data_IF_640673437495
#
_entry.id   IF_640673437495
#
_cell.length_a   1.000
_cell.length_b   1.000
_cell.length_c   1.000
_cell.angle_alpha   90.00
_cell.angle_beta   90.00
_cell.angle_gamma   90.00
#
_symmetry.space_group_name_H-M   'P 1'
#
loop_
_entity.id
_entity.type
_entity.pdbx_description
1 polymer ?
#
# COMPACT_ATOMS: atom_id res chain seq x y z
N UNK A 1 17.13 35.21 -9.75
CA UNK A 1 15.88 35.36 -9.52
C UNK A 1 14.40 34.68 -8.24
N UNK A 2 14.60 35.33 -7.90
CA UNK A 2 13.03 34.22 -7.00
C UNK A 2 11.59 34.20 -7.79
N UNK A 3 11.38 32.82 -8.07
CA UNK A 3 10.75 32.31 -8.46
C UNK A 3 9.26 33.09 -7.69
N UNK A 4 8.34 33.87 -8.25
CA UNK A 4 6.96 33.78 -7.49
C UNK A 4 6.27 32.64 -8.09
N UNK A 5 6.59 32.29 -6.46
CA UNK A 5 5.55 30.95 -6.08
C UNK A 5 3.62 31.82 -6.77
N UNK A 6 3.13 30.89 -7.56
CA UNK A 6 2.02 31.13 -7.76
C UNK A 6 1.06 31.28 -6.65
N UNK A 7 0.05 32.50 -6.08
CA UNK A 7 -0.83 32.12 -5.18
C UNK A 7 -1.49 31.00 -4.55
N UNK A 8 -1.48 30.69 -3.75
CA UNK A 8 -2.18 29.48 -3.36
C UNK A 8 -3.43 29.60 -4.32
N UNK A 9 -4.27 30.30 -4.34
CA UNK A 9 -5.46 30.73 -4.97
C UNK A 9 -5.93 30.13 -6.31
N UNK A 10 -4.37 30.35 -7.26
CA UNK A 10 -4.35 29.92 -8.90
C UNK A 10 -4.18 28.69 -8.34
N UNK A 11 -3.65 27.91 -7.38
CA UNK A 11 -3.10 26.39 -7.61
C UNK A 11 -4.47 25.37 -7.04
N UNK A 12 -5.15 26.14 -6.62
CA UNK A 12 -6.68 25.28 -6.16
C UNK A 12 -7.15 25.44 -6.68
N UNK A 13 -7.52 26.90 -7.83
CA UNK A 13 -8.56 26.73 -9.16
C UNK A 13 -7.87 25.63 -10.23
N UNK A 14 -6.33 25.42 -10.09
CA UNK A 14 -6.01 24.62 -11.30
C UNK A 14 -6.74 23.37 -11.44
N UNK A 15 -6.43 22.87 -9.43
CA UNK A 15 -6.90 21.52 -9.11
C UNK A 15 -8.16 21.29 -9.23
N UNK A 16 -9.19 21.93 -9.03
CA UNK A 16 -10.45 21.65 -8.86
C UNK A 16 -10.97 21.83 -10.52
N UNK A 17 -10.04 22.16 -11.64
CA UNK A 17 -10.56 22.57 -12.65
C UNK A 17 -9.76 20.31 -13.58
N UNK A 18 -8.60 20.40 -13.30
CA UNK A 18 -8.35 19.28 -13.25
C UNK A 18 -8.94 17.91 -12.91
N UNK A 19 -9.96 18.07 -11.84
CA UNK A 19 -11.23 17.67 -11.47
C UNK A 19 -12.06 17.09 -11.55
N UNK A 20 -12.61 18.16 -12.48
CA UNK A 20 -14.10 18.95 -12.59
C UNK A 20 -14.62 17.59 -13.44
N UNK A 21 -14.12 17.34 -14.15
CA UNK A 21 -14.32 16.07 -14.95
C UNK A 21 -14.79 14.77 -14.48
N UNK A 22 -15.00 14.71 -13.15
CA UNK A 22 -14.79 13.72 -11.94
C UNK A 22 -16.39 13.60 -11.63
N UNK A 23 -17.12 13.00 -11.72
CA UNK A 23 -18.60 12.88 -11.13
C UNK A 23 -18.77 11.72 -10.20
N UNK A 24 -17.89 11.27 -9.73
CA UNK A 24 -17.98 10.35 -8.30
C UNK A 24 -17.29 11.84 -7.18
N UNK A 25 -18.17 12.07 -5.58
CA UNK A 25 -17.45 12.95 -5.52
C UNK A 25 -16.29 12.01 -4.37
N UNK A 26 -16.37 11.43 -4.29
CA UNK A 26 -15.18 10.56 -3.17
C UNK A 26 -13.75 10.61 -3.89
N UNK A 27 -14.30 10.12 -5.31
CA UNK A 27 -12.99 9.96 -6.26
C UNK A 27 -12.61 11.45 -6.21
N UNK A 28 -13.36 12.20 -6.64
CA UNK A 28 -13.25 14.07 -7.02
C UNK A 28 -12.10 14.53 -5.90
N UNK A 29 -12.87 14.17 -4.79
CA UNK A 29 -11.73 14.50 -3.58
C UNK A 29 -10.33 13.93 -3.32
N UNK A 30 -10.32 12.48 -3.59
CA UNK A 30 -9.16 11.92 -3.46
C UNK A 30 -7.92 12.93 -4.77
N UNK A 31 -8.34 12.64 -6.03
CA UNK A 31 -8.29 13.27 -7.19
C UNK A 31 -7.68 14.92 -6.87
N UNK A 32 -8.36 15.61 -6.52
CA UNK A 32 -8.36 16.65 -5.92
C UNK A 32 -6.67 17.06 -4.62
N UNK A 33 -6.77 16.40 -4.13
CA UNK A 33 -6.31 16.49 -2.37
C UNK A 33 -4.75 16.28 -3.27
N UNK A 34 -4.59 14.81 -4.67
CA UNK A 34 -3.15 14.56 -5.10
C UNK A 34 -2.91 15.70 -5.84
N UNK A 35 -3.40 16.50 -6.92
CA UNK A 35 -3.27 17.13 -7.89
C UNK A 35 -3.00 18.31 -6.77
N UNK A 36 -3.32 19.10 -5.96
CA UNK A 36 -2.82 20.07 -5.49
C UNK A 36 -1.61 20.17 -4.53
N UNK A 37 -1.28 18.51 -3.79
CA UNK A 37 0.10 18.45 -3.32
C UNK A 37 1.30 18.12 -4.05
N UNK A 38 1.09 18.10 -5.53
CA UNK A 38 1.58 18.03 -6.53
C UNK A 38 2.29 19.58 -7.02
N UNK A 39 1.38 20.04 -7.41
CA UNK A 39 1.33 21.47 -7.63
C UNK A 39 1.92 22.21 -6.06
N UNK A 40 1.92 21.91 -5.31
CA UNK A 40 2.33 22.62 -4.13
C UNK A 40 4.17 22.43 -4.15
N UNK A 41 4.23 20.86 -4.58
CA UNK A 41 5.50 20.50 -4.56
C UNK A 41 6.41 20.90 -5.39
N UNK A 42 5.57 21.77 -6.26
CA UNK A 42 6.62 22.13 -7.44
C UNK A 42 6.23 21.12 -8.74
N UNK A 43 6.06 19.64 -8.80
CA UNK A 43 5.89 19.53 -9.21
C UNK A 43 4.53 19.33 -10.48
N UNK A 44 4.83 20.57 -11.39
CA UNK A 44 4.21 21.11 -12.20
C UNK A 44 3.70 19.99 -13.53
N UNK A 45 2.43 19.23 -13.37
CA UNK A 45 2.10 18.62 -15.06
C UNK A 45 2.97 17.49 -15.39
N UNK A 46 2.51 16.68 -15.01
CA UNK A 46 3.00 15.20 -15.73
C UNK A 46 1.25 14.34 -15.59
N UNK A 47 0.27 15.22 -16.19
CA UNK A 47 -0.65 14.25 -16.88
C UNK A 47 -0.99 13.87 -18.35
N UNK A 48 -0.23 12.94 -18.72
CA UNK A 48 -0.42 12.53 -19.77
C UNK A 48 -0.15 10.95 -19.85
N UNK A 49 -1.11 10.52 -19.43
CA UNK A 49 -1.57 8.83 -19.77
C UNK A 49 -0.55 8.41 -20.48
N UNK A 50 0.99 7.87 -20.09
CA UNK A 50 1.41 6.76 -20.72
C UNK A 50 1.56 5.56 -19.76
N UNK A 51 1.72 4.32 -20.66
CA UNK A 51 1.82 3.08 -20.46
C UNK A 51 3.38 3.20 -19.81
N UNK A 52 4.19 2.22 -19.45
CA UNK A 52 5.28 2.67 -18.83
C UNK A 52 6.23 1.33 -20.05
N UNK A 53 6.04 1.84 -21.43
CA UNK A 53 6.75 1.23 -22.54
C UNK A 53 8.35 1.36 -21.88
N UNK A 54 9.31 0.43 -21.79
CA UNK A 54 10.53 0.20 -21.66
C UNK A 54 10.95 1.14 -22.29
N UNK A 55 12.54 1.65 -21.38
CA UNK A 55 13.86 1.53 -22.22
C UNK A 55 14.93 2.35 -21.25
N UNK A 56 16.16 1.87 -21.47
CA UNK A 56 16.96 1.47 -19.85
C UNK A 56 18.15 2.45 -20.19
N UNK A 57 18.70 3.01 -18.78
CA UNK A 57 20.18 3.34 -18.60
C UNK A 57 20.30 3.64 -17.35
N UNK A 58 21.32 2.80 -16.21
CA UNK A 58 22.52 2.83 -15.85
C UNK A 58 23.02 3.98 -15.87
N UNK A 59 23.64 4.59 -14.11
CA UNK A 59 23.73 3.64 -13.35
C UNK A 59 24.58 4.74 -12.02
N UNK A 60 24.51 4.59 -11.47
CA UNK A 60 25.32 5.04 -10.33
C UNK A 60 25.55 3.81 -9.19
N UNK A 61 26.32 3.45 -8.67
CA UNK A 61 26.50 2.89 -7.63
C UNK A 61 26.64 3.14 -6.73
N UNK A 62 25.91 2.77 -5.42
CA UNK A 62 26.11 2.78 -3.88
C UNK A 62 25.69 1.16 -3.86
N UNK A 63 26.71 0.00 -3.54
CA UNK A 63 26.74 -1.17 -3.05
C UNK A 63 25.85 -0.82 -1.79
N UNK A 64 24.60 -1.78 -1.50
CA UNK A 64 24.21 -2.93 -0.87
C UNK A 64 24.05 -3.97 -1.35
N UNK A 65 23.72 -5.58 -1.32
CA UNK A 65 22.82 -5.97 -1.82
C UNK A 65 21.63 -6.12 -1.32
N UNK A 66 20.89 -5.51 -1.87
CA UNK A 66 19.91 -5.52 -2.56
C UNK A 66 19.02 -7.18 -2.61
N UNK A 67 19.13 -7.72 -1.72
CA UNK A 67 17.94 -9.08 -1.48
C UNK A 67 16.83 -8.88 -2.20
N UNK A 68 17.47 -9.89 -2.92
CA UNK A 68 15.57 -9.71 -3.99
C UNK A 68 14.63 -9.55 -3.22
N UNK A 69 13.65 -8.57 -3.65
CA UNK A 69 12.46 -8.18 -2.42
C UNK A 69 11.77 -9.35 -3.55
N UNK A 70 11.56 -10.40 -2.94
CA UNK A 70 10.61 -11.40 -3.36
C UNK A 70 9.43 -10.39 -3.01
N UNK A 71 8.75 -9.85 -3.91
CA UNK A 71 7.47 -8.99 -4.34
C UNK A 71 6.49 -10.14 -4.69
N UNK A 72 5.80 -10.84 -3.46
CA UNK A 72 4.83 -11.67 -2.97
C UNK A 72 4.00 -11.55 -2.11
N UNK A 73 2.89 -11.98 -1.88
CA UNK A 73 1.87 -12.10 -0.68
C UNK A 73 3.28 -12.38 0.83
N UNK A 74 3.73 -13.59 0.62
CA UNK A 74 4.72 -13.95 1.82
C UNK A 74 5.45 -12.68 2.11
N UNK A 75 6.63 -11.88 1.24
CA UNK A 75 7.14 -10.52 1.54
C UNK A 75 6.34 -9.62 1.91
N UNK A 76 5.20 -9.11 1.64
CA UNK A 76 4.53 -8.69 2.58
C UNK A 76 3.98 -8.38 4.00
N UNK A 77 3.82 -9.91 3.96
CA UNK A 77 2.90 -10.47 5.57
C UNK A 77 4.54 -10.27 6.11
N UNK A 78 6.00 -10.94 5.85
CA UNK A 78 6.87 -10.76 6.65
C UNK A 78 7.62 -9.35 7.09
N UNK A 79 7.01 -8.18 5.97
CA UNK A 79 7.11 -6.91 6.28
C UNK A 79 6.25 -6.50 7.68
N UNK A 80 5.00 -6.50 7.64
CA UNK A 80 4.43 -6.89 8.34
C UNK A 80 4.42 -7.44 10.01
N UNK A 81 5.23 -8.67 9.98
CA UNK A 81 5.89 -9.25 11.06
C UNK A 81 7.21 -8.20 11.67
N UNK A 82 7.94 -8.21 10.54
CA UNK A 82 8.99 -6.91 10.96
C UNK A 82 8.23 -5.75 11.76
N UNK A 83 7.78 -4.89 11.18
CA UNK A 83 6.80 -4.11 11.45
C UNK A 83 6.27 -3.99 13.12
N UNK A 84 6.18 -5.42 13.46
CA UNK A 84 5.72 -5.84 14.81
C UNK A 84 4.29 -5.82 14.99
N UNK A 85 3.43 -5.80 13.47
CA UNK A 85 1.80 -6.31 13.32
C UNK A 85 1.20 -7.37 14.12
N UNK A 86 2.20 -8.09 14.31
CA UNK A 86 1.61 -9.68 14.89
C UNK A 86 1.80 -9.51 16.73
N UNK A 87 2.35 -8.40 17.27
CA UNK A 87 2.19 -8.56 18.43
C UNK A 87 1.20 -9.14 19.36
N UNK A 88 0.54 -8.75 18.32
CA UNK A 88 -1.06 -9.11 19.36
C UNK A 88 -1.53 -9.89 18.41
N UNK A 89 -2.48 -11.13 18.83
CA UNK A 89 -3.26 -12.09 18.13
C UNK A 89 -3.77 -11.52 17.05
N UNK A 90 -3.65 -11.25 15.66
CA UNK A 90 -4.45 -10.77 14.62
C UNK A 90 -5.11 -12.08 13.58
N UNK A 91 -6.08 -11.66 13.39
CA UNK A 91 -6.93 -12.53 11.79
C UNK A 91 -6.38 -11.89 10.42
N UNK A 92 -6.99 -13.16 9.93
CA UNK A 92 -6.65 -12.90 8.03
C UNK A 92 -7.47 -11.97 8.10
N UNK A 93 -8.03 -11.41 8.06
CA UNK A 93 -9.36 -10.18 7.64
C UNK A 93 -8.32 -9.29 8.04
N UNK A 94 -7.65 -8.75 9.15
CA UNK A 94 -7.17 -7.50 9.63
C UNK A 94 -5.72 -7.41 9.05
N UNK A 95 -5.02 -8.80 8.57
CA UNK A 95 -3.81 -8.97 8.06
C UNK A 95 -4.47 -8.24 6.49
N UNK A 96 -5.38 -8.56 5.55
CA UNK A 96 -6.02 -8.31 4.68
C UNK A 96 -5.95 -6.70 4.71
N UNK A 97 -6.84 -6.38 6.03
CA UNK A 97 -7.01 -5.00 5.87
C UNK A 97 -6.21 -3.75 6.04
N UNK A 98 -4.99 -4.34 6.40
CA UNK A 98 -3.20 -3.58 6.61
C UNK A 98 -2.80 -4.33 5.68
N UNK A 99 -2.83 -5.07 4.70
CA UNK A 99 -2.25 -5.18 3.56
C UNK A 99 -2.52 -4.21 2.89
N UNK A 100 -4.22 -3.93 2.05
CA UNK A 100 -5.01 -3.18 1.38
C UNK A 100 -4.61 -1.54 2.08
N UNK A 101 -4.51 -1.27 3.36
CA UNK A 101 -3.92 -0.08 3.54
C UNK A 101 -2.38 0.61 2.92
N UNK A 102 -1.63 -0.16 3.18
CA UNK A 102 -0.69 -0.52 2.24
C UNK A 102 -0.67 -0.14 1.12
N UNK A 103 -1.53 -0.53 0.24
CA UNK A 103 -1.87 -0.43 -1.22
C UNK A 103 -1.62 -1.84 -1.47
N UNK A 104 -1.75 -3.07 -1.33
CA UNK A 104 -1.35 -4.34 -1.68
C UNK A 104 -2.74 -5.07 -1.27
N UNK A 105 -3.68 -4.74 -2.06
CA UNK A 105 -5.29 -5.28 -2.69
C UNK A 105 -5.05 -7.28 -3.07
N UNK A 106 -4.78 -8.48 -1.87
CA UNK A 106 -4.38 -9.24 -1.85
C UNK A 106 -5.98 -9.82 -1.18
N UNK A 107 -6.18 -11.26 -2.44
CA UNK A 107 -7.03 -12.00 -2.06
C UNK A 107 -7.34 -12.66 -0.93
N UNK A 108 -8.73 -13.04 -0.19
CA UNK A 108 -8.29 -13.38 0.78
C UNK A 108 -7.72 -14.84 0.93
N UNK A 109 -8.34 -15.61 0.00
CA UNK A 109 -7.85 -17.13 -0.58
C UNK A 109 -6.36 -17.44 -0.39
N UNK A 110 -5.81 -16.20 -1.10
CA UNK A 110 -4.34 -16.42 -1.33
C UNK A 110 -3.67 -15.67 -0.46
N UNK A 111 -4.43 -15.00 0.99
CA UNK A 111 -3.06 -15.12 2.28
C UNK A 111 -3.15 -16.21 2.97
N UNK A 112 -3.78 -17.74 2.81
CA UNK A 112 -3.96 -18.82 3.66
C UNK A 112 -2.85 -19.01 3.61
N UNK A 113 -2.27 -19.39 2.09
CA UNK A 113 -1.05 -20.55 1.52
C UNK A 113 0.09 -19.54 2.42
N UNK A 114 0.27 -18.61 2.21
CA UNK A 114 1.57 -17.69 2.35
C UNK A 114 1.65 -17.46 4.14
N UNK A 115 0.42 -17.16 5.01
CA UNK A 115 0.53 -17.21 6.52
C UNK A 115 0.65 -18.68 6.97
N UNK A 116 0.63 -19.45 6.32
CA UNK A 116 0.82 -21.14 6.94
C UNK A 116 2.17 -21.18 6.41
N UNK A 117 3.12 -21.09 5.04
CA UNK A 117 4.01 -20.89 5.14
C UNK A 117 4.86 -20.62 6.43
N UNK A 118 4.39 -19.42 6.87
CA UNK A 118 5.24 -17.98 7.77
C UNK A 118 4.96 -19.34 9.22
N UNK A 119 3.96 -19.76 9.24
CA UNK A 119 3.56 -20.72 10.38
C UNK A 119 4.96 -21.66 10.47
N UNK A 120 5.10 -22.73 9.29
CA UNK A 120 6.07 -23.66 9.16
C UNK A 120 7.33 -23.04 9.23
N UNK A 121 7.71 -22.42 9.18
CA UNK A 121 9.11 -21.35 9.40
C UNK A 121 8.99 -20.79 11.04
N UNK A 122 8.67 -20.78 11.92
CA UNK A 122 8.44 -20.92 13.26
C UNK A 122 8.25 -19.10 13.00
N UNK A 123 7.93 -18.23 12.10
CA UNK A 123 7.99 -17.10 11.92
C UNK A 123 6.77 -16.50 13.34
N UNK A 124 5.29 -17.25 12.70
CA UNK A 124 4.23 -17.12 13.37
C UNK A 124 3.50 -17.84 14.02
N UNK A 125 2.90 -17.79 15.03
CA UNK A 125 1.95 -18.78 15.87
C UNK A 125 0.66 -19.05 15.11
N UNK A 126 -0.03 -19.72 15.05
CA UNK A 126 -1.67 -20.31 14.90
C UNK A 126 -2.34 -20.60 15.97
N UNK A 127 -3.12 -19.62 16.36
CA UNK A 127 -4.33 -19.97 17.60
C UNK A 127 -5.46 -20.03 16.99
N UNK A 128 -6.40 -21.01 17.19
CA UNK A 128 -7.77 -21.54 17.22
C UNK A 128 -8.27 -20.40 18.16
N UNK A 129 -9.14 -19.43 17.55
CA UNK A 129 -9.75 -18.69 18.25
C UNK A 129 -11.61 -19.43 18.86
N UNK A 130 -11.80 -18.78 20.01
CA UNK A 130 -12.76 -19.25 20.79
C UNK A 130 -13.64 -19.02 19.83
N UNK A 131 -14.60 -20.31 19.21
CA UNK A 131 -15.65 -20.23 18.09
C UNK A 131 -16.70 -20.32 19.05
N UNK A 132 -17.74 -19.28 18.56
CA UNK A 132 -19.07 -19.52 19.10
C UNK A 132 -19.80 -20.62 18.04
N UNK A 133 -20.84 -21.45 18.95
CA UNK A 133 -21.41 -22.52 18.42
C UNK A 133 -22.10 -22.49 17.07
N UNK A 134 -22.03 -23.16 16.19
CA UNK A 134 -22.20 -22.65 15.04
C UNK A 134 -21.13 -22.28 13.92
N UNK A 135 -20.53 -21.37 13.74
CA UNK A 135 -19.73 -20.99 13.28
C UNK A 135 -18.00 -21.52 12.75
N UNK A 136 -17.57 -21.15 11.49
CA UNK A 136 -16.28 -21.42 11.00
C UNK A 136 -15.27 -20.82 12.03
N UNK A 137 -14.33 -21.45 12.63
CA UNK A 137 -13.19 -21.67 13.17
C UNK A 137 -12.63 -20.32 12.73
N UNK A 138 -12.38 -19.45 13.47
CA UNK A 138 -11.22 -18.08 13.11
C UNK A 138 -10.26 -18.44 13.88
N UNK A 139 -9.16 -18.05 12.59
CA UNK A 139 -7.50 -18.39 13.23
C UNK A 139 -7.06 -17.07 13.61
N UNK A 140 -6.19 -17.19 14.51
CA UNK A 140 -5.43 -15.87 15.15
C UNK A 140 -4.08 -16.42 14.81
N UNK A 141 -3.62 -15.28 14.39
CA UNK A 141 -1.95 -14.98 14.13
C UNK A 141 -0.94 -14.09 15.59
N UNK A 142 -0.10 -14.84 16.17
CA UNK A 142 0.76 -14.25 16.58
C UNK A 142 2.04 -14.67 16.09
N UNK A 143 4.01 -13.76 16.58
CA UNK A 143 4.20 -13.63 15.94
C UNK A 143 4.79 -15.06 17.24
N UNK A 144 6.55 -15.57 16.93
CA UNK A 144 6.32 -17.12 17.70
C UNK A 144 7.15 -16.60 19.38
#
# INVERSE_FOLDING_TARGET
MMKRSKPYAELVAQAEEATRAIKDPELRRVAFERVLDDLLAGRGALTESEAPAAQPAQGAATSSPKAKKNRGPKAYIRELVDDGFFKKPKTIAEVKAELANRGHHVALTSLSGPLQSLCQERVLRRHKGKTEKGKKPTYNYSEW
#
